data_IF_485040940279
#
_entry.id   IF_485040940279
#
_cell.length_a   1.000
_cell.length_b   1.000
_cell.length_c   1.000
_cell.angle_alpha   90.00
_cell.angle_beta   90.00
_cell.angle_gamma   90.00
#
_symmetry.space_group_name_H-M   'P 1'
#
loop_
_entity.id
_entity.type
_entity.pdbx_description
1 polymer ?
#
# COMPACT_ATOMS: atom_id res chain seq x y z
N UNK A 1 -8.15 7.84 -36.10
CA UNK A 1 -7.29 6.91 -35.07
C UNK A 1 -8.10 6.54 -33.87
N UNK A 2 -8.75 5.58 -33.05
CA UNK A 2 -9.42 5.04 -32.72
C UNK A 2 -8.52 5.73 -30.79
N UNK A 3 -8.83 6.55 -30.24
CA UNK A 3 -7.95 7.43 -29.36
C UNK A 3 -8.35 5.90 -27.89
N UNK A 4 -6.85 5.70 -27.73
CA UNK A 4 -7.13 4.76 -26.45
C UNK A 4 -6.93 5.53 -24.88
N UNK A 5 -7.23 4.55 -24.14
CA UNK A 5 -6.67 5.35 -23.00
C UNK A 5 -5.23 5.08 -23.12
N UNK A 6 -4.85 6.55 -22.46
CA UNK A 6 -2.94 5.98 -21.65
C UNK A 6 -2.74 6.30 -20.40
N UNK A 7 -1.32 5.69 -20.13
CA UNK A 7 -1.18 5.96 -18.54
C UNK A 7 -1.26 7.32 -18.17
N UNK A 8 -0.60 8.21 -18.94
CA UNK A 8 -0.64 9.66 -18.82
C UNK A 8 -1.98 10.42 -18.67
N UNK A 9 -3.49 9.33 -18.83
CA UNK A 9 -4.67 10.05 -18.50
C UNK A 9 -5.33 9.28 -17.30
N UNK A 10 -4.70 8.67 -16.27
CA UNK A 10 -5.23 7.96 -15.12
C UNK A 10 -4.45 9.22 -14.08
N UNK A 11 -5.76 9.35 -12.88
CA UNK A 11 -5.43 9.50 -11.97
C UNK A 11 -5.97 8.94 -10.47
N UNK A 12 -5.22 8.79 -9.71
CA UNK A 12 -6.22 8.44 -8.77
C UNK A 12 -6.31 9.61 -7.88
N UNK A 13 -7.67 9.05 -7.12
CA UNK A 13 -8.22 9.76 -5.77
C UNK A 13 -8.14 8.85 -4.46
N UNK A 14 -8.30 9.80 -3.47
CA UNK A 14 -8.93 9.20 -2.06
C UNK A 14 -9.79 10.17 -0.86
N UNK A 15 -10.64 9.36 0.00
CA UNK A 15 -11.05 9.93 0.89
C UNK A 15 -11.31 8.86 2.19
N UNK A 16 -11.40 9.02 3.29
CA UNK A 16 -11.55 8.88 4.42
C UNK A 16 -13.31 8.70 4.33
N UNK A 17 -13.13 6.94 4.81
CA UNK A 17 -14.80 7.02 5.10
C UNK A 17 -15.23 6.93 6.62
N UNK A 18 -16.69 7.86 6.58
CA UNK A 18 -16.82 7.68 8.20
C UNK A 18 -17.78 6.34 8.40
N UNK A 19 -18.14 5.93 7.71
CA UNK A 19 -18.93 4.46 7.74
C UNK A 19 -18.66 3.46 6.71
N UNK A 20 -17.69 2.37 7.17
CA UNK A 20 -17.18 1.04 6.48
C UNK A 20 -18.21 0.93 4.89
N UNK A 21 -17.73 1.48 3.50
CA UNK A 21 -18.22 1.19 2.54
C UNK A 21 -19.40 2.45 1.88
N UNK A 22 -19.15 3.38 2.39
CA UNK A 22 -20.30 4.30 2.56
C UNK A 22 -18.89 5.64 2.60
N UNK A 23 -19.13 5.72 0.81
CA UNK A 23 -18.51 7.34 0.47
C UNK A 23 -19.18 8.78 0.73
N UNK A 24 -18.49 9.45 1.50
CA UNK A 24 -19.06 10.96 2.23
C UNK A 24 -19.88 11.76 1.20
N UNK A 25 -21.26 12.24 1.12
CA UNK A 25 -21.48 12.83 0.02
C UNK A 25 -20.88 14.36 -0.75
N UNK A 26 -20.37 15.11 0.06
CA UNK A 26 -19.13 15.98 -0.64
C UNK A 26 -17.21 15.28 -0.67
N UNK A 27 -17.32 14.45 -0.59
CA UNK A 27 -15.76 13.78 -0.39
C UNK A 27 -14.75 14.69 -0.89
N UNK A 28 -13.91 15.15 -0.12
CA UNK A 28 -12.29 16.13 0.16
C UNK A 28 -11.65 15.22 -0.94
N UNK A 29 -11.45 14.46 -1.99
CA UNK A 29 -10.86 13.92 -2.65
C UNK A 29 -9.31 14.23 -2.48
N UNK A 30 -8.66 13.50 -1.84
CA UNK A 30 -6.77 13.90 -2.21
C UNK A 30 -6.21 12.80 -3.33
N UNK A 31 -5.27 13.62 -4.15
CA UNK A 31 -4.58 12.77 -5.18
C UNK A 31 -3.46 12.01 -5.18
N UNK A 32 -3.24 10.78 -5.28
CA UNK A 32 -2.25 10.33 -4.98
C UNK A 32 -1.14 10.46 -6.43
N UNK A 33 0.23 10.61 -6.56
CA UNK A 33 0.82 10.53 -7.91
C UNK A 33 1.75 9.27 -7.99
N UNK A 34 0.24 7.95 -8.38
CA UNK A 34 0.35 6.64 -8.89
C UNK A 34 1.34 6.86 -9.80
N UNK A 35 2.13 6.30 -10.15
CA UNK A 35 3.14 5.62 -11.35
C UNK A 35 2.74 4.39 -12.00
N UNK A 36 1.70 3.38 -10.74
CA UNK A 36 1.30 2.82 -11.75
C UNK A 36 -0.22 2.34 -10.79
N UNK A 37 -1.36 2.16 -11.22
CA UNK A 37 -2.65 1.80 -10.72
C UNK A 37 -3.35 0.27 -11.55
N UNK A 38 -3.24 -1.02 -11.14
CA UNK A 38 -4.02 -2.09 -11.10
C UNK A 38 -4.97 -2.29 -10.31
N UNK A 39 -6.18 -2.15 -10.81
CA UNK A 39 -7.78 -2.50 -10.37
C UNK A 39 -8.45 -3.44 -10.67
N UNK A 40 -8.70 -4.46 -9.59
CA UNK A 40 -8.99 -5.62 -10.15
C UNK A 40 -10.09 -6.10 -9.17
N UNK A 41 -11.43 -6.80 -10.56
CA UNK A 41 -12.17 -7.22 -9.95
C UNK A 41 -12.51 -8.70 -10.25
N UNK A 42 -12.76 -9.62 -9.40
CA UNK A 42 -12.92 -10.83 -8.96
C UNK A 42 -14.94 -11.49 -8.87
N UNK A 43 -15.61 -11.11 -9.60
CA UNK A 43 -16.87 -11.90 -9.14
C UNK A 43 -16.99 -13.24 -8.13
N UNK A 44 -16.54 -13.97 -8.59
CA UNK A 44 -15.87 -15.16 -8.07
C UNK A 44 -17.17 -16.36 -8.22
N UNK A 45 -17.57 -15.91 -9.48
CA UNK A 45 -18.62 -17.29 -9.73
C UNK A 45 -18.68 -18.28 -9.71
N UNK A 46 -19.51 -18.66 -8.62
CA UNK A 46 -19.51 -20.44 -8.26
C UNK A 46 -20.67 -21.24 -9.86
N UNK A 47 -19.84 -22.90 -9.92
CA UNK A 47 -20.19 -22.87 -10.80
C UNK A 47 -21.34 -24.57 -10.40
N UNK A 48 -22.22 -24.54 -10.37
CA UNK A 48 -23.05 -25.26 -10.24
C UNK A 48 -23.34 -26.69 -11.53
N UNK A 49 -22.80 -28.07 -11.07
CA UNK A 49 -22.79 -29.04 -12.01
C UNK A 49 -23.87 -29.75 -11.49
N UNK A 50 -24.93 -30.27 -12.58
CA UNK A 50 -26.06 -30.99 -12.17
C UNK A 50 -25.71 -32.92 -12.62
N UNK A 51 -26.50 -33.02 -12.36
CA UNK A 51 -26.52 -34.55 -12.78
C UNK A 51 -27.40 -34.73 -14.00
N UNK A 52 -27.45 -35.25 -15.02
CA UNK A 52 -27.98 -36.10 -16.57
C UNK A 52 -27.76 -34.49 -17.49
N UNK A 53 -27.08 -33.87 -17.09
CA UNK A 53 -26.52 -32.85 -18.26
C UNK A 53 -24.97 -33.49 -18.37
N UNK A 54 -24.68 -32.62 -19.94
CA UNK A 54 -23.71 -32.11 -20.27
C UNK A 54 -22.89 -30.72 -19.59
N UNK A 55 -23.92 -29.63 -19.96
CA UNK A 55 -23.45 -28.49 -19.71
C UNK A 55 -23.98 -28.14 -18.05
N UNK A 56 -23.17 -26.88 -17.54
CA UNK A 56 -23.55 -26.50 -16.53
C UNK A 56 -25.05 -26.03 -15.88
N UNK A 57 -25.37 -26.24 -14.45
CA UNK A 57 -26.59 -26.25 -13.91
C UNK A 57 -26.83 -24.44 -13.74
N UNK A 58 -26.12 -24.29 -13.28
CA UNK A 58 -26.73 -22.74 -12.94
C UNK A 58 -25.24 -22.10 -12.78
N UNK A 59 -25.11 -20.81 -12.99
CA UNK A 59 -23.63 -19.83 -12.89
C UNK A 59 -23.93 -18.97 -11.07
N UNK A 60 -24.11 -19.20 -10.25
CA UNK A 60 -24.13 -18.00 -9.36
C UNK A 60 -23.26 -16.98 -8.59
N UNK A 61 -23.33 -16.20 -8.47
CA UNK A 61 -22.29 -15.03 -7.72
C UNK A 61 -21.94 -15.69 -6.71
N UNK A 62 -20.63 -15.54 -6.32
CA UNK A 62 -19.84 -15.82 -5.11
C UNK A 62 -19.52 -14.36 -4.41
N UNK A 63 -18.59 -14.62 -3.53
CA UNK A 63 -17.83 -13.54 -2.94
C UNK A 63 -17.02 -12.74 -3.80
N UNK A 64 -17.48 -11.34 -3.88
CA UNK A 64 -16.80 -10.14 -4.74
C UNK A 64 -15.54 -9.76 -4.31
N UNK A 65 -14.67 -10.10 -4.90
CA UNK A 65 -13.34 -9.71 -4.63
C UNK A 65 -12.95 -8.38 -5.04
N UNK A 66 -12.73 -7.38 -4.37
CA UNK A 66 -11.89 -6.10 -5.09
C UNK A 66 -11.11 -6.16 -4.43
N UNK A 67 -9.74 -5.56 -4.88
CA UNK A 67 -8.27 -5.63 -4.43
C UNK A 67 -7.95 -4.02 -5.63
N UNK A 68 -7.32 -3.36 -5.16
CA UNK A 68 -6.12 -2.03 -5.85
C UNK A 68 -4.74 -2.53 -5.28
N UNK A 69 -3.93 -2.29 -6.49
CA UNK A 69 -2.68 -2.11 -6.14
C UNK A 69 -2.45 -0.93 -6.87
N UNK A 70 -1.47 -0.03 -6.25
CA UNK A 70 -0.95 1.53 -6.25
C UNK A 70 0.74 1.44 -5.83
N UNK A 71 1.43 1.80 -7.22
CA UNK A 71 3.12 2.35 -6.57
C UNK A 71 2.70 3.65 -7.12
N UNK A 72 3.65 4.62 -5.87
CA UNK A 72 3.72 5.84 -6.01
C UNK A 72 4.62 6.17 -5.57
N UNK A 73 5.72 7.40 -5.90
CA UNK A 73 6.47 7.95 -4.86
C UNK A 73 5.63 8.92 -4.03
N UNK A 74 6.43 8.92 -2.67
CA UNK A 74 5.72 9.24 -1.43
C UNK A 74 6.26 11.10 -1.91
N UNK A 75 5.10 12.10 -2.18
CA UNK A 75 5.01 13.01 -2.50
C UNK A 75 5.54 14.05 -1.19
N UNK A 76 6.90 14.91 -1.66
CA UNK A 76 7.17 16.21 -0.91
C UNK A 76 6.11 16.74 0.22
N UNK A 77 5.39 17.33 -0.54
CA UNK A 77 3.74 17.99 -0.19
C UNK A 77 3.15 17.29 0.97
N UNK A 78 3.05 16.08 0.95
CA UNK A 78 2.04 14.94 2.13
C UNK A 78 2.88 13.98 2.15
N UNK A 79 3.96 13.73 2.77
CA UNK A 79 4.81 12.25 2.78
C UNK A 79 3.93 10.80 3.45
N UNK A 80 2.73 11.18 4.62
CA UNK A 80 2.54 10.54 5.39
C UNK A 80 1.21 10.07 4.63
N UNK A 81 0.45 11.35 4.37
CA UNK A 81 -1.33 11.49 4.46
C UNK A 81 -2.05 9.91 3.68
N UNK A 82 -1.69 9.24 2.99
CA UNK A 82 -1.72 7.92 2.25
C UNK A 82 -1.40 7.39 2.96
N UNK A 83 0.48 6.94 3.65
CA UNK A 83 0.80 5.66 4.55
C UNK A 83 0.31 5.67 5.83
N UNK A 84 -0.28 6.33 6.03
CA UNK A 84 -0.84 6.35 7.47
C UNK A 84 -1.67 5.26 8.11
N UNK A 85 -2.52 5.32 6.67
CA UNK A 85 -4.08 4.39 6.43
C UNK A 85 -3.56 3.09 6.65
N UNK A 86 -2.00 2.40 6.52
CA UNK A 86 -1.54 0.99 6.79
C UNK A 86 -1.37 0.79 8.23
N UNK A 87 -1.31 1.75 9.20
CA UNK A 87 -1.77 1.46 10.20
C UNK A 87 -2.92 0.69 10.77
N UNK A 88 -2.95 -0.57 11.17
CA UNK A 88 -4.01 -0.88 11.97
C UNK A 88 -4.75 0.08 12.55
N UNK A 89 -4.08 0.31 14.27
CA UNK A 89 -4.62 1.40 15.28
C UNK A 89 -5.48 2.67 14.63
N UNK A 90 -5.70 3.05 13.28
CA UNK A 90 -6.36 3.95 12.74
C UNK A 90 -7.43 3.68 12.25
N UNK A 91 -7.55 2.21 11.82
CA UNK A 91 -8.58 1.16 11.23
C UNK A 91 -9.94 2.26 10.62
N UNK A 92 -9.68 3.11 9.71
CA UNK A 92 -10.37 3.45 9.12
C UNK A 92 -9.98 3.04 7.71
N UNK A 93 -11.28 3.08 6.76
CA UNK A 93 -11.60 2.56 5.93
C UNK A 93 -11.49 4.01 4.64
N UNK A 94 -10.83 3.75 3.19
CA UNK A 94 -10.89 4.21 2.43
C UNK A 94 -11.70 4.43 1.18
N UNK A 95 -12.16 5.45 0.88
CA UNK A 95 -13.08 5.45 -0.70
C UNK A 95 -12.00 5.92 -1.61
N UNK A 96 -11.60 5.35 -2.52
CA UNK A 96 -10.91 5.43 -3.73
C UNK A 96 -11.16 4.98 -4.87
N UNK A 97 -10.70 6.76 -5.65
CA UNK A 97 -11.32 6.52 -7.36
C UNK A 97 -10.50 6.64 -7.96
N UNK A 98 -10.43 5.81 -8.95
CA UNK A 98 -9.55 5.70 -9.95
C UNK A 98 -10.58 6.25 -11.02
N UNK A 99 -9.86 7.84 -11.99
CA UNK A 99 -10.45 8.06 -13.00
C UNK A 99 -9.24 8.02 -14.46
N UNK A 100 -10.17 7.25 -15.24
CA UNK A 100 -9.14 7.16 -16.43
C UNK A 100 -10.20 8.24 -17.93
N UNK A 101 -9.18 8.70 -18.14
CA UNK A 101 -10.23 10.23 -19.03
C UNK A 101 -9.68 9.96 -20.44
N UNK A 102 -10.12 10.43 -21.68
CA UNK A 102 -10.06 10.64 -22.74
C UNK A 102 -9.81 12.20 -23.44
N UNK A 103 -8.63 12.72 -23.78
CA UNK A 103 -8.55 14.06 -23.86
C UNK A 103 -8.71 15.02 -22.95
N UNK A 104 -9.17 16.42 -23.14
CA UNK A 104 -9.49 16.97 -22.37
C UNK A 104 -11.24 17.04 -22.17
N UNK A 105 -11.13 16.57 -20.83
CA UNK A 105 -12.79 16.08 -19.96
C UNK A 105 -13.81 16.59 -20.88
N UNK A 106 -14.20 16.39 -21.89
CA UNK A 106 -15.25 17.21 -22.95
C UNK A 106 -16.69 17.11 -22.80
N UNK A 107 -16.82 15.20 -22.39
CA UNK A 107 -17.94 14.47 -22.89
C UNK A 107 -18.09 13.28 -21.58
N UNK A 108 -19.29 13.05 -21.30
CA UNK A 108 -19.45 11.90 -19.98
C UNK A 108 -18.94 10.92 -20.59
N UNK A 109 -18.84 10.39 -21.53
CA UNK A 109 -18.25 9.38 -22.16
C UNK A 109 -17.13 9.02 -22.59
N UNK A 110 -16.19 9.73 -22.20
CA UNK A 110 -14.87 9.83 -22.25
C UNK A 110 -14.18 9.14 -20.71
N UNK A 111 -14.91 9.41 -19.55
CA UNK A 111 -14.74 9.07 -18.30
C UNK A 111 -14.89 7.63 -17.93
N UNK A 112 -13.88 6.72 -17.46
CA UNK A 112 -14.51 6.04 -16.60
C UNK A 112 -13.89 6.29 -15.20
N UNK A 113 -14.97 6.43 -14.48
CA UNK A 113 -14.73 6.18 -13.11
C UNK A 113 -15.09 4.90 -12.50
N UNK A 114 -14.04 4.57 -11.42
CA UNK A 114 -14.01 3.48 -10.58
C UNK A 114 -13.58 3.23 -9.18
N UNK A 115 -15.00 3.70 -8.84
CA UNK A 115 -15.24 4.22 -7.11
C UNK A 115 -14.96 2.64 -6.05
N UNK A 116 -13.70 2.61 -5.47
CA UNK A 116 -13.30 1.64 -4.68
C UNK A 116 -14.01 1.73 -3.22
N UNK A 117 -15.03 1.12 -2.86
CA UNK A 117 -15.48 1.86 -1.38
C UNK A 117 -15.32 0.69 -0.34
N UNK A 118 -14.72 0.73 0.82
CA UNK A 118 -14.57 0.17 2.23
C UNK A 118 -13.23 -0.51 1.95
N UNK A 119 -12.16 0.40 1.16
CA UNK A 119 -10.68 0.08 1.01
C UNK A 119 -9.93 -0.10 2.68
N UNK A 120 -9.22 -1.05 2.91
CA UNK A 120 -7.91 -0.89 3.80
C UNK A 120 -7.06 -1.68 2.89
N UNK A 121 -5.49 -1.55 3.40
CA UNK A 121 -4.04 -1.74 2.82
C UNK A 121 -4.33 -3.23 4.16
N UNK A 122 -3.81 -4.47 2.84
CA UNK A 122 -2.89 -5.25 3.19
C UNK A 122 -1.76 -5.24 2.74
N UNK A 123 -1.15 -4.67 2.39
CA UNK A 123 0.06 -4.75 2.24
C UNK A 123 0.98 -3.40 1.91
N UNK A 124 1.55 -2.94 2.32
CA UNK A 124 2.51 -1.80 2.32
C UNK A 124 3.77 -2.10 2.02
N UNK A 125 4.78 -1.44 0.98
CA UNK A 125 6.27 -2.01 0.96
C UNK A 125 6.62 -0.59 0.32
N UNK A 126 7.37 0.33 1.09
CA UNK A 126 8.45 1.23 0.98
C UNK A 126 9.62 0.96 0.80
N UNK A 127 10.74 1.36 -0.19
CA UNK A 127 11.34 1.16 -0.16
C UNK A 127 12.19 2.35 -1.10
N UNK A 128 13.67 2.52 -0.47
CA UNK A 128 14.59 3.39 -1.38
C UNK A 128 15.85 3.43 -1.67
N UNK A 129 16.29 3.49 -2.79
CA UNK A 129 17.32 3.28 -3.24
C UNK A 129 18.41 4.39 -3.26
N UNK A 130 19.96 3.83 -3.73
CA UNK A 130 20.75 5.44 -4.03
C UNK A 130 20.45 5.58 -5.61
N UNK A 131 20.21 7.13 -5.64
CA UNK A 131 19.96 7.73 -6.83
C UNK A 131 18.60 7.79 -7.65
N UNK A 132 17.06 7.12 -6.71
CA UNK A 132 15.92 7.13 -6.58
C UNK A 132 15.37 8.38 -5.54
N UNK A 133 13.92 8.09 -5.92
CA UNK A 133 12.85 8.62 -4.99
C UNK A 133 12.81 7.57 -3.68
N UNK A 134 12.39 7.69 -2.71
CA UNK A 134 11.55 6.97 -1.97
C UNK A 134 10.15 6.64 -2.57
N UNK A 135 9.60 5.35 -2.94
CA UNK A 135 8.44 4.75 -3.35
C UNK A 135 7.80 3.69 -2.68
N UNK A 136 6.18 3.85 -2.82
CA UNK A 136 6.04 3.24 -2.24
C UNK A 136 4.90 2.55 -2.84
N UNK A 137 4.33 1.00 -2.49
CA UNK A 137 3.76 -0.06 -2.99
C UNK A 137 2.44 -0.31 -1.81
N UNK A 138 1.27 -0.23 -2.13
CA UNK A 138 0.14 -0.52 -1.36
C UNK A 138 -0.89 -1.58 -2.46
N UNK A 139 -1.06 -2.71 -1.50
CA UNK A 139 -2.14 -3.59 -2.24
C UNK A 139 -3.29 -3.21 -0.96
N UNK A 140 -4.39 -2.48 -1.72
CA UNK A 140 -5.48 -2.51 -0.60
C UNK A 140 -6.98 -3.96 -1.03
N UNK A 141 -7.82 -4.22 -0.08
CA UNK A 141 -8.84 -4.89 0.01
C UNK A 141 -10.06 -3.85 -0.01
N UNK A 142 -11.28 -4.01 -1.03
CA UNK A 142 -11.70 -3.34 -1.04
C UNK A 142 -13.41 -4.29 -0.46
N UNK A 143 -13.81 -3.17 -0.44
CA UNK A 143 -15.83 -3.83 -0.12
C UNK A 143 -16.72 -4.13 -1.23
N UNK A 144 -16.64 -3.06 -2.07
CA UNK A 144 -17.43 -2.45 -3.72
C UNK A 144 -16.54 -2.14 -4.63
N UNK A 145 -17.20 -1.92 -5.57
CA UNK A 145 -16.70 -1.12 -6.98
C UNK A 145 -17.91 -0.52 -7.68
N UNK A 146 -17.93 0.31 -6.91
CA UNK A 146 -18.69 1.45 -8.40
C UNK A 146 -18.29 1.64 -9.47
N UNK A 147 -18.93 2.04 -10.87
CA UNK A 147 -18.60 2.55 -11.94
C UNK A 147 -19.20 3.60 -12.48
N UNK A 148 -18.82 4.66 -12.26
CA UNK A 148 -19.17 5.47 -13.07
C UNK A 148 -18.54 6.55 -14.43
N UNK A 149 -19.79 7.35 -15.00
CA UNK A 149 -18.92 8.04 -15.84
C UNK A 149 -18.82 9.60 -15.84
N UNK A 150 -18.51 10.38 -14.72
CA UNK A 150 -18.22 11.11 -14.18
C UNK A 150 -17.40 10.85 -13.05
N UNK A 151 -16.81 12.09 -12.29
CA UNK A 151 -16.56 12.57 -10.98
C UNK A 151 -17.73 12.69 -10.05
N UNK A 152 -17.37 12.56 -8.70
CA UNK A 152 -18.72 12.72 -7.84
C UNK A 152 -18.45 13.78 -7.96
N UNK A 153 -20.43 14.15 -7.77
CA UNK A 153 -21.03 15.81 -8.16
C UNK A 153 -20.71 16.11 -6.54
N UNK A 154 -20.18 17.53 -6.38
CA UNK A 154 -19.66 18.19 -4.91
C UNK A 154 -18.50 17.72 -4.38
N UNK A 155 -17.70 16.80 -5.20
CA UNK A 155 -16.30 16.73 -4.59
C UNK A 155 -15.54 17.83 -4.98
N UNK A 156 -14.19 17.54 -4.40
CA UNK A 156 -12.89 18.53 -4.67
C UNK A 156 -11.57 17.52 -4.75
N UNK A 157 -11.03 18.35 -5.66
CA UNK A 157 -10.12 17.53 -6.02
C UNK A 157 -8.85 17.60 -5.96
N UNK A 158 -8.03 17.75 -4.73
CA UNK A 158 -6.72 18.36 -4.67
C UNK A 158 -5.49 17.35 -4.95
N UNK A 159 -4.43 17.66 -5.81
CA UNK A 159 -3.39 16.50 -5.83
C UNK A 159 -2.14 16.88 -5.24
N UNK A 160 -1.55 16.14 -5.10
CA UNK A 160 -0.15 16.43 -3.89
C UNK A 160 0.88 16.47 -4.94
N UNK A 161 1.81 17.21 -5.13
CA UNK A 161 2.94 17.42 -6.04
C UNK A 161 4.39 17.04 -4.89
N UNK A 162 5.39 16.93 -5.86
CA UNK A 162 7.02 17.00 -5.15
C UNK A 162 7.06 15.60 -5.26
N UNK A 163 8.13 14.55 -4.93
CA UNK A 163 8.73 13.48 -5.10
C UNK A 163 9.80 13.45 -3.32
N UNK A 164 10.06 12.60 -2.71
CA UNK A 164 10.93 12.74 -1.79
C UNK A 164 11.91 11.96 -2.57
N UNK A 165 13.53 12.69 -2.11
CA UNK A 165 14.36 12.56 -2.70
C UNK A 165 15.19 11.27 -1.99
N UNK A 166 16.01 10.47 -2.25
CA UNK A 166 16.72 9.37 -1.58
C UNK A 166 17.44 10.61 -0.24
N UNK A 167 18.01 11.60 -0.35
CA UNK A 167 19.00 12.28 0.26
C UNK A 167 18.05 13.05 1.46
N UNK A 168 17.36 13.45 1.44
CA UNK A 168 16.31 13.92 2.57
C UNK A 168 15.71 12.90 3.16
N UNK A 169 16.14 10.92 2.75
CA UNK A 169 15.59 10.26 3.59
C UNK A 169 16.80 9.76 4.62
N UNK A 170 16.60 8.94 5.39
CA UNK A 170 17.58 8.59 6.64
C UNK A 170 17.22 7.36 7.01
N UNK A 171 18.17 6.75 7.98
CA UNK A 171 17.92 5.48 8.88
C UNK A 171 18.30 5.77 10.16
N UNK A 172 17.82 5.49 11.02
CA UNK A 172 18.97 5.39 12.45
C UNK A 172 18.16 4.26 13.47
N UNK A 173 19.37 3.61 14.00
CA UNK A 173 18.94 2.71 14.46
C UNK A 173 18.97 3.29 16.15
N UNK A 174 18.46 3.37 16.90
CA UNK A 174 18.30 3.92 18.63
C UNK A 174 18.53 5.46 17.92
N UNK A 175 19.32 5.96 18.76
CA UNK A 175 19.74 7.24 18.53
C UNK A 175 20.79 7.86 17.61
N UNK A 176 21.54 6.72 16.94
CA UNK A 176 22.19 6.82 15.75
C UNK A 176 22.24 6.57 14.31
N UNK A 177 22.09 7.95 13.95
CA UNK A 177 21.96 8.15 11.99
C UNK A 177 23.38 6.96 11.72
N UNK A 178 22.72 5.84 10.53
CA UNK A 178 23.10 4.95 10.03
C UNK A 178 23.34 5.50 8.63
N UNK A 179 25.23 6.30 8.42
CA UNK A 179 25.07 7.50 7.42
C UNK A 179 25.54 6.61 6.07
N UNK A 180 25.71 5.14 5.95
CA UNK A 180 26.18 4.11 4.97
C UNK A 180 25.14 2.86 4.45
N UNK A 181 23.86 3.50 4.94
CA UNK A 181 22.77 2.99 4.35
C UNK A 181 22.92 2.77 3.52
N UNK A 182 22.83 2.24 2.39
CA UNK A 182 22.80 2.18 0.27
C UNK A 182 21.32 2.48 0.33
N UNK A 183 20.66 1.10 0.37
CA UNK A 183 19.22 0.66 0.02
C UNK A 183 18.58 0.24 1.51
N UNK A 184 17.13 0.66 1.37
CA UNK A 184 16.69 0.02 2.58
C UNK A 184 15.17 0.25 1.86
N UNK A 185 14.38 -1.14 2.46
CA UNK A 185 12.90 -1.50 2.23
C UNK A 185 12.35 -1.87 3.68
N UNK A 186 11.03 -1.05 3.71
CA UNK A 186 10.15 -2.33 4.88
C UNK A 186 8.92 -2.83 4.36
N UNK A 187 8.22 -3.25 4.86
CA UNK A 187 6.67 -3.98 4.43
C UNK A 187 6.12 -4.26 5.61
N UNK A 188 4.87 -3.47 5.80
CA UNK A 188 3.57 -3.52 6.61
C UNK A 188 2.88 -4.62 5.78
N UNK A 189 2.22 -6.00 6.28
CA UNK A 189 1.41 -6.68 5.73
C UNK A 189 0.53 -6.96 7.23
N UNK A 190 -1.06 -6.50 7.26
CA UNK A 190 -2.00 -6.59 8.13
C UNK A 190 -2.90 -7.71 8.17
N UNK A 191 -2.96 -8.72 6.73
CA UNK A 191 -2.75 -10.44 6.89
C UNK A 191 -4.66 -10.08 7.12
N UNK A 192 -5.30 -9.27 6.50
CA UNK A 192 -6.30 -8.70 6.21
C UNK A 192 -7.67 -10.60 5.94
N UNK A 193 -8.69 -10.53 6.56
CA UNK A 193 -9.79 -11.74 6.71
C UNK A 193 -10.58 -11.15 5.89
N UNK A 194 -11.19 -11.67 4.61
CA UNK A 194 -12.27 -11.20 4.11
C UNK A 194 -13.73 -12.05 4.93
N UNK A 195 -14.77 -11.13 5.48
CA UNK A 195 -15.62 -11.80 6.39
C UNK A 195 -16.96 -11.66 5.53
N UNK A 196 -18.09 -12.43 4.89
CA UNK A 196 -18.96 -12.43 4.03
C UNK A 196 -20.11 -12.58 5.25
N UNK A 197 -21.13 -12.62 5.28
CA UNK A 197 -22.64 -12.65 5.49
C UNK A 197 -23.53 -13.50 5.15
N UNK A 198 -23.96 -14.39 5.49
CA UNK A 198 -24.75 -15.16 5.00
C UNK A 198 -26.76 -15.12 5.23
N UNK A 199 -27.56 -14.40 4.00
CA UNK A 199 -28.47 -14.01 4.48
C UNK A 199 -28.70 -12.62 4.49
N UNK A 200 -27.95 -11.67 3.42
CA UNK A 200 -28.91 -10.18 3.53
C UNK A 200 -28.64 -9.99 2.24
N UNK A 201 -29.62 -9.15 1.43
CA UNK A 201 -29.88 -8.48 0.48
C UNK A 201 -28.91 -8.09 -0.50
N UNK A 202 -27.66 -8.24 0.33
CA UNK A 202 -25.79 -7.72 -0.70
C UNK A 202 -25.22 -8.58 0.06
N UNK A 203 -25.96 -10.35 -0.12
CA UNK A 203 -24.61 -11.36 0.65
C UNK A 203 -23.50 -11.65 -0.20
N UNK A 204 -23.25 -11.24 -1.19
CA UNK A 204 -22.51 -11.29 -2.08
C UNK A 204 -20.82 -9.96 -1.76
N UNK A 205 -20.96 -9.01 -1.02
CA UNK A 205 -20.21 -8.52 -0.09
C UNK A 205 -19.80 -8.59 0.78
N UNK A 206 -18.81 -8.25 1.12
CA UNK A 206 -18.15 -8.38 2.15
C UNK A 206 -18.58 -7.64 3.13
N UNK A 207 -18.68 -7.88 4.63
CA UNK A 207 -19.52 -7.25 5.61
C UNK A 207 -18.43 -6.43 6.81
N UNK A 208 -17.36 -7.33 6.87
CA UNK A 208 -16.20 -6.65 7.71
C UNK A 208 -14.75 -7.30 6.95
N UNK A 209 -13.66 -6.42 7.18
CA UNK A 209 -12.55 -6.49 6.69
C UNK A 209 -11.42 -6.65 7.94
N UNK A 210 -11.75 -7.58 8.99
CA UNK A 210 -10.76 -7.65 10.37
C UNK A 210 -9.37 -7.43 10.14
N UNK A 211 -8.63 -6.99 10.98
CA UNK A 211 -7.03 -6.87 10.77
C UNK A 211 -6.71 -8.54 11.73
N UNK A 212 -5.47 -8.97 11.28
CA UNK A 212 -5.07 -9.98 11.96
C UNK A 212 -4.03 -9.70 12.29
N UNK A 213 -2.81 -11.28 12.68
CA UNK A 213 -1.59 -10.82 13.28
C UNK A 213 -0.70 -10.32 12.19
N UNK A 214 -0.29 -8.84 12.75
CA UNK A 214 0.59 -7.91 11.40
C UNK A 214 1.54 -8.61 11.47
N UNK A 215 2.61 -8.58 9.67
CA UNK A 215 3.92 -8.96 10.06
C UNK A 215 4.90 -7.35 9.62
N UNK A 216 5.72 -7.45 10.35
CA UNK A 216 6.58 -6.24 10.15
C UNK A 216 8.25 -6.57 9.70
N UNK A 217 7.93 -6.86 8.34
CA UNK A 217 9.70 -6.68 7.75
C UNK A 217 10.24 -5.62 6.83
N UNK A 218 11.93 -5.61 6.92
CA UNK A 218 12.23 -5.11 6.03
C UNK A 218 13.85 -5.48 5.91
N UNK A 219 14.26 -4.64 5.02
CA UNK A 219 15.71 -4.64 4.54
C UNK A 219 16.25 -3.72 4.36
N UNK A 220 17.67 -3.89 4.69
CA UNK A 220 18.40 -2.79 5.22
C UNK A 220 20.06 -3.29 4.59
N UNK A 221 20.62 -2.69 3.46
CA UNK A 221 21.77 -2.32 2.76
C UNK A 221 22.91 -1.99 3.50
N UNK A 222 24.25 -1.77 3.86
CA UNK A 222 24.75 -1.44 4.67
C UNK A 222 26.07 -2.04 4.32
N UNK A 223 27.26 -0.89 4.71
CA UNK A 223 28.44 -1.38 4.62
C UNK A 223 29.19 -1.22 6.04
N UNK A 224 29.93 -2.78 6.10
CA UNK A 224 30.62 -2.37 7.36
C UNK A 224 32.16 -1.78 7.64
N UNK A 225 32.32 -0.67 8.72
CA UNK A 225 32.89 -0.09 8.82
C UNK A 225 33.78 -0.96 10.39
N UNK A 226 33.01 -1.53 11.42
CA UNK A 226 33.56 -1.37 12.56
C UNK A 226 33.70 -2.99 13.07
N UNK A 227 34.39 -3.33 13.75
CA UNK A 227 34.43 -4.66 14.43
C UNK A 227 33.02 -4.74 15.70
N UNK A 228 32.89 -3.20 15.89
CA UNK A 228 31.73 -3.65 17.00
C UNK A 228 30.64 -3.83 16.20
N UNK A 229 30.56 -3.24 14.77
CA UNK A 229 28.98 -3.27 14.13
C UNK A 229 29.20 -5.11 13.68
N UNK A 230 29.79 -5.51 13.17
CA UNK A 230 29.79 -6.77 13.28
C UNK A 230 29.29 -7.66 14.17
N UNK A 231 30.24 -7.36 15.46
CA UNK A 231 29.81 -7.76 16.53
C UNK A 231 28.31 -7.66 17.23
N UNK A 232 27.92 -6.57 17.23
CA UNK A 232 26.02 -6.02 17.54
C UNK A 232 25.18 -7.35 16.50
N UNK A 233 25.57 -7.13 14.86
CA UNK A 233 25.26 -7.75 13.96
C UNK A 233 25.32 -9.30 14.63
N UNK A 234 26.36 -9.81 14.97
CA UNK A 234 26.02 -11.22 15.34
C UNK A 234 25.36 -11.56 17.33
N UNK A 235 25.75 -10.57 17.63
CA UNK A 235 25.11 -10.48 18.97
C UNK A 235 23.26 -10.93 19.35
N UNK A 236 22.89 -10.62 18.26
CA UNK A 236 21.13 -10.67 17.89
C UNK A 236 20.32 -9.91 19.14
N UNK A 237 20.93 -8.84 19.33
CA UNK A 237 19.91 -7.51 20.48
C UNK A 237 19.23 -6.93 19.57
N UNK A 238 17.89 -6.97 20.54
CA UNK A 238 16.79 -6.04 19.98
C UNK A 238 16.94 -4.66 19.89
N UNK A 239 16.72 -3.95 19.04
CA UNK A 239 16.62 -2.61 18.43
C UNK A 239 16.06 -1.69 18.02
N UNK A 240 15.43 -0.64 17.80
CA UNK A 240 14.61 0.36 16.90
C UNK A 240 15.09 0.98 15.70
N UNK A 241 14.50 1.00 14.92
CA UNK A 241 14.61 1.35 13.65
C UNK A 241 13.66 2.28 13.26
N UNK A 242 14.65 3.81 12.37
CA UNK A 242 13.94 5.06 12.74
C UNK A 242 14.00 5.23 10.98
N UNK A 243 12.74 5.33 10.26
CA UNK A 243 13.33 5.97 8.83
C UNK A 243 12.37 7.25 8.56
N UNK A 244 13.78 8.20 8.10
CA UNK A 244 13.09 9.20 7.48
C UNK A 244 12.23 9.03 6.25
N UNK A 245 11.33 9.67 6.05
CA UNK A 245 9.87 10.01 4.92
C UNK A 245 9.82 10.95 4.43
N UNK A 246 10.95 11.90 4.30
CA UNK A 246 11.05 13.12 3.96
C UNK A 246 10.53 14.65 4.88
N UNK A 247 11.16 15.34 5.23
CA UNK A 247 10.91 17.06 6.12
C UNK A 247 10.73 16.51 7.57
N UNK A 248 10.00 16.36 8.32
CA UNK A 248 9.92 15.86 9.88
C UNK A 248 9.25 14.89 9.86
N UNK A 249 9.13 13.79 8.34
CA UNK A 249 8.15 12.84 8.96
C UNK A 249 9.11 11.51 8.73
N UNK A 250 8.45 10.34 10.02
CA UNK A 250 9.01 9.35 9.66
C UNK A 250 8.54 8.38 10.68
N UNK A 251 9.25 7.12 9.81
CA UNK A 251 8.77 5.47 10.50
C UNK A 251 9.45 5.06 11.54
N UNK A 252 9.09 4.62 12.82
CA UNK A 252 9.32 3.61 13.63
C UNK A 252 9.13 2.55 13.89
N UNK A 253 10.10 1.32 13.64
CA UNK A 253 10.18 0.19 14.17
C UNK A 253 10.22 -0.45 15.42
N UNK A 254 9.99 -0.60 16.37
CA UNK A 254 9.71 -1.19 17.55
C UNK A 254 10.44 -2.95 17.56
N UNK A 255 11.39 -2.59 18.55
CA UNK A 255 11.83 -4.49 18.85
C UNK A 255 11.80 -5.27 17.54
N UNK A 256 13.18 -4.41 16.49
CA UNK A 256 13.23 -5.49 15.25
C UNK A 256 14.36 -6.05 15.67
N UNK A 257 14.66 -7.66 15.51
CA UNK A 257 15.64 -8.04 14.99
C UNK A 257 16.09 -8.63 13.95
N UNK A 258 17.27 -9.46 14.02
CA UNK A 258 17.98 -10.24 12.79
C UNK A 258 17.16 -10.87 11.87
N UNK A 259 16.45 -10.96 10.83
CA UNK A 259 16.12 -12.63 10.90
C UNK A 259 16.59 -13.52 10.37
N UNK A 260 17.59 -12.81 9.22
CA UNK A 260 18.88 -13.73 8.40
C UNK A 260 20.16 -12.81 8.14
N UNK A 261 20.78 -13.20 8.90
CA UNK A 261 22.29 -12.03 8.49
C UNK A 261 22.94 -13.16 8.54
N UNK A 262 23.48 -13.73 7.37
CA UNK A 262 24.40 -14.61 7.32
C UNK A 262 25.58 -14.19 7.47
N UNK A 263 26.82 -14.57 8.08
CA UNK A 263 28.41 -13.83 8.32
C UNK A 263 28.48 -13.78 6.67
N UNK A 264 29.13 -13.11 6.30
CA UNK A 264 30.09 -12.62 5.43
C UNK A 264 31.02 -13.90 5.73
N UNK A 265 31.11 -14.26 4.38
CA UNK A 265 32.15 -15.68 4.32
C UNK A 265 33.10 -15.13 3.40
N UNK A 266 33.13 -14.33 2.63
CA UNK A 266 34.09 -13.71 1.39
C UNK A 266 34.00 -12.32 2.00
N UNK A 267 35.27 -12.09 1.33
CA UNK A 267 35.90 -10.05 1.59
C UNK A 267 35.09 -9.01 0.64
N UNK A 268 34.27 -9.76 -0.37
CA UNK A 268 33.44 -8.70 -0.99
C UNK A 268 31.89 -8.69 -0.10
N UNK A 269 31.75 -9.81 0.47
CA UNK A 269 30.19 -9.33 1.25
C UNK A 269 30.45 -8.45 2.64
N UNK A 270 31.92 -8.36 3.06
CA UNK A 270 32.52 -7.25 3.97
C UNK A 270 31.74 -6.10 3.37
N UNK A 271 31.87 -5.58 2.50
CA UNK A 271 31.76 -4.30 1.64
C UNK A 271 30.11 -4.44 1.49
N UNK A 272 29.37 -4.70 1.32
CA UNK A 272 27.94 -4.83 1.08
C UNK A 272 27.43 -6.07 1.71
N UNK A 273 26.62 -5.38 3.32
CA UNK A 273 25.82 -6.89 4.03
C UNK A 273 24.09 -6.38 3.61
N UNK A 274 23.46 -7.52 2.97
CA UNK A 274 22.08 -7.18 2.79
C UNK A 274 21.33 -7.82 4.52
N UNK A 275 20.80 -7.13 5.17
CA UNK A 275 20.52 -7.69 6.91
C UNK A 275 18.96 -7.34 6.42
N UNK A 276 18.16 -8.47 6.52
CA UNK A 276 16.66 -8.98 6.56
C UNK A 276 16.43 -8.58 8.81
N UNK A 277 15.31 -8.26 8.23
CA UNK A 277 14.69 -7.59 10.23
C UNK A 277 13.13 -7.50 10.43
N UNK A 278 12.87 -8.06 11.11
CA UNK A 278 11.48 -8.48 11.64
C UNK A 278 11.21 -7.40 13.12
N UNK A 279 10.06 -6.86 13.04
CA UNK A 279 9.34 -6.10 14.15
C UNK A 279 8.79 -6.36 15.19
N UNK A 280 8.53 -6.79 16.38
CA UNK A 280 7.65 -7.13 17.29
C UNK A 280 6.36 -6.16 17.15
N UNK A 281 7.06 -4.87 17.80
CA UNK A 281 6.43 -3.56 18.37
C UNK A 281 5.88 -2.63 17.57
N UNK A 282 4.71 -1.97 17.92
CA UNK A 282 4.05 -0.81 16.92
C UNK A 282 5.40 -0.65 15.94
N UNK A 283 4.38 0.07 14.73
CA UNK A 283 4.78 0.75 14.01
C UNK A 283 4.35 2.15 13.96
N UNK A 284 5.33 3.37 14.15
CA UNK A 284 4.86 4.82 13.97
C UNK A 284 4.82 4.96 12.71
N UNK A 285 4.37 5.71 12.19
CA UNK A 285 4.70 6.72 11.37
C UNK A 285 4.29 8.15 11.55
N UNK A 286 4.67 9.18 11.43
CA UNK A 286 4.27 10.56 11.65
C UNK A 286 5.31 12.01 11.36
#
# INVERSE_FOLDING_TARGET
MVETYGAHQTRLYYVEETSYGETPANPSMLGVPAESVEPAINPSNIKLRGIGSIDLQAVKKGLRQVALKVSYPLPSSAPIDFLQYAKADLNKSLSIQTLYYKGLFAEATDIISLLHKGCKFQKVTVECHIEDVVKASGELIGQNLEVGTAKITGATYTDHSGAVPFYESYVKKGASTLDRVTDWSFTIENNLKRVPVIRTTNGYLLKYLPYRHRSLTGELTFEFESKEEFEDVINDTEFDLEFGLGGSNKAVFTGCKRENVATPTRIEDLIALKASFVAKGPVSIS
#
